data_IF_409166680185
#
_entry.id   IF_409166680185
#
_cell.length_a   1.000
_cell.length_b   1.000
_cell.length_c   1.000
_cell.angle_alpha   90.00
_cell.angle_beta   90.00
_cell.angle_gamma   90.00
#
_symmetry.space_group_name_H-M   'P 1'
#
loop_
_entity.id
_entity.type
_entity.pdbx_description
1 polymer ?
#
# COMPACT_ATOMS: atom_id res chain seq x y z
N UNK A 1 -7.15 -23.01 5.22
CA UNK A 1 -6.41 -22.02 4.46
C UNK A 1 -5.78 -20.68 5.44
N UNK A 2 -4.83 -20.21 6.05
CA UNK A 2 -4.57 -18.70 7.19
C UNK A 2 -4.89 -17.59 6.26
N UNK A 3 -5.68 -16.67 6.95
CA UNK A 3 -5.33 -14.91 6.17
C UNK A 3 -4.11 -14.99 6.01
N UNK A 4 -4.05 -14.70 4.58
CA UNK A 4 -2.19 -13.73 4.42
C UNK A 4 -2.12 -12.65 5.62
N UNK A 5 -1.07 -12.67 5.81
CA UNK A 5 -0.82 -11.27 7.04
C UNK A 5 0.28 -10.27 5.97
N UNK A 6 0.44 -9.37 6.65
CA UNK A 6 0.76 -8.28 6.24
C UNK A 6 2.36 -8.38 6.33
N UNK A 7 3.37 -9.42 6.98
CA UNK A 7 4.79 -9.68 6.89
C UNK A 7 4.91 -10.59 5.83
N UNK A 8 4.29 -11.68 6.19
CA UNK A 8 4.05 -12.79 5.33
C UNK A 8 4.33 -12.24 3.38
N UNK A 9 3.07 -11.29 3.12
CA UNK A 9 2.97 -10.53 1.94
C UNK A 9 4.14 -10.24 1.57
N UNK A 10 4.78 -9.23 2.87
CA UNK A 10 5.93 -7.84 2.30
C UNK A 10 7.12 -9.38 1.89
N UNK A 11 7.48 -10.38 3.20
CA UNK A 11 8.77 -11.35 2.85
C UNK A 11 8.25 -11.97 1.25
N UNK A 12 7.20 -12.41 0.84
CA UNK A 12 6.97 -12.58 -0.40
C UNK A 12 7.26 -11.53 -1.44
N UNK A 13 7.16 -10.40 -1.44
CA UNK A 13 7.08 -9.43 -2.29
C UNK A 13 8.83 -9.24 -2.48
N UNK A 14 9.57 -8.93 -1.42
CA UNK A 14 10.98 -9.28 -1.85
C UNK A 14 11.29 -10.49 -2.12
N UNK A 15 11.42 -11.50 -1.95
CA UNK A 15 11.54 -12.68 -2.52
C UNK A 15 11.44 -13.26 -3.89
N UNK A 16 10.18 -12.19 -4.44
CA UNK A 16 9.80 -12.72 -6.03
C UNK A 16 10.29 -11.39 -6.68
N UNK A 17 10.50 -9.68 -6.43
CA UNK A 17 10.82 -8.76 -6.72
C UNK A 17 12.04 -8.80 -7.57
N UNK A 18 12.69 -8.09 -8.62
CA UNK A 18 13.86 -7.69 -8.30
C UNK A 18 14.44 -6.84 -7.68
N UNK A 19 15.75 -7.65 -6.88
CA UNK A 19 16.83 -7.12 -6.09
C UNK A 19 17.28 -5.67 -6.10
N UNK A 20 17.55 -5.17 -7.14
CA UNK A 20 17.37 -3.62 -7.46
C UNK A 20 16.07 -2.75 -7.84
N UNK A 21 14.95 -3.61 -7.61
CA UNK A 21 14.08 -2.44 -7.87
C UNK A 21 13.52 -1.61 -6.21
N UNK A 22 13.18 -0.60 -7.07
CA UNK A 22 12.73 0.66 -5.73
C UNK A 22 11.93 0.44 -4.95
N UNK A 23 11.95 0.19 -3.71
CA UNK A 23 10.28 0.26 -3.01
C UNK A 23 10.04 1.73 -2.06
N UNK A 24 8.84 2.20 -2.15
CA UNK A 24 8.26 3.38 -1.87
C UNK A 24 7.30 3.16 -0.37
N UNK A 25 7.69 3.57 0.51
CA UNK A 25 6.33 3.16 1.69
C UNK A 25 6.53 5.16 2.62
N UNK A 26 5.40 5.18 3.02
CA UNK A 26 5.32 5.82 4.08
C UNK A 26 4.76 5.72 5.60
N UNK A 27 3.21 6.14 5.53
CA UNK A 27 2.87 5.68 6.37
C UNK A 27 2.30 4.55 7.63
N UNK A 28 1.45 4.54 8.27
CA UNK A 28 1.18 3.31 9.36
C UNK A 28 1.80 2.09 9.47
N UNK A 29 1.55 0.81 9.68
CA UNK A 29 2.32 -0.10 9.89
C UNK A 29 3.35 -0.73 9.16
N UNK A 30 3.14 -0.34 7.90
CA UNK A 30 3.14 -0.81 6.49
C UNK A 30 5.39 -0.76 6.73
N UNK A 31 5.53 0.48 6.77
CA UNK A 31 7.28 0.84 7.57
C UNK A 31 7.54 -0.24 8.42
N UNK A 32 6.89 -0.36 10.05
CA UNK A 32 7.58 -1.06 10.82
C UNK A 32 7.48 -2.53 10.30
N UNK A 33 6.85 -3.03 9.63
CA UNK A 33 6.74 -3.95 9.00
C UNK A 33 7.92 -4.66 8.34
N UNK A 34 8.27 -3.22 6.98
CA UNK A 34 9.49 -3.45 6.30
C UNK A 34 10.41 -3.70 6.63
N UNK A 35 10.83 -2.88 8.21
CA UNK A 35 12.53 -2.80 9.17
C UNK A 35 12.16 -4.26 9.19
N UNK A 36 11.38 -4.85 9.60
CA UNK A 36 11.87 -6.76 9.70
C UNK A 36 12.78 -7.81 8.83
N UNK A 37 11.90 -7.14 7.33
CA UNK A 37 11.68 -8.25 6.23
C UNK A 37 12.32 -7.51 5.47
N UNK A 38 12.78 -6.27 5.10
CA UNK A 38 13.53 -6.15 3.80
C UNK A 38 15.05 -5.33 4.11
N UNK A 39 15.16 -5.84 3.25
CA UNK A 39 16.86 -5.91 2.84
C UNK A 39 17.49 -5.33 1.44
N UNK A 40 18.10 -4.43 1.29
CA UNK A 40 18.54 -3.79 0.09
C UNK A 40 20.23 -3.77 -0.27
N UNK A 41 20.81 -4.05 -0.97
CA UNK A 41 21.93 -3.69 -1.15
C UNK A 41 22.40 -2.26 -1.87
N UNK A 42 21.40 -1.70 -3.20
CA UNK A 42 21.22 -1.08 -3.68
C UNK A 42 20.95 0.53 -3.25
N UNK A 43 21.86 1.33 -3.31
CA UNK A 43 22.00 2.49 -2.75
C UNK A 43 20.71 3.49 -3.40
N UNK A 44 19.54 4.10 -2.26
CA UNK A 44 18.41 4.65 -2.53
C UNK A 44 17.64 3.46 -3.13
N UNK A 45 17.52 2.39 -2.93
CA UNK A 45 16.23 1.21 -3.10
C UNK A 45 15.26 0.94 -2.18
N UNK A 46 15.29 1.59 -0.60
CA UNK A 46 14.30 1.91 -0.31
C UNK A 46 13.98 3.17 0.03
N UNK A 47 12.99 4.02 0.24
CA UNK A 47 12.53 4.61 0.42
C UNK A 47 11.43 5.14 1.75
N UNK A 48 11.68 5.93 2.35
CA UNK A 48 10.50 6.04 3.30
C UNK A 48 10.09 6.89 4.09
N UNK A 49 9.01 7.88 3.74
CA UNK A 49 9.13 9.29 4.29
C UNK A 49 8.68 8.64 6.29
N UNK A 50 9.60 9.35 6.90
CA UNK A 50 9.52 8.67 8.07
C UNK A 50 9.29 9.77 9.09
N UNK A 51 9.98 11.40 8.31
CA UNK A 51 9.84 12.49 9.21
C UNK A 51 8.37 12.94 9.80
N UNK A 52 7.78 13.23 8.89
CA UNK A 52 6.30 13.15 9.27
C UNK A 52 5.34 12.36 9.32
N UNK A 53 5.67 11.29 8.36
CA UNK A 53 4.62 9.93 8.36
C UNK A 53 3.62 10.47 6.97
N UNK A 54 3.69 11.06 6.51
CA UNK A 54 2.71 11.59 5.78
C UNK A 54 1.92 10.64 4.50
N UNK A 55 0.96 10.33 4.73
CA UNK A 55 0.34 9.22 4.13
C UNK A 55 -0.64 10.42 2.80
N UNK A 56 -0.15 9.00 1.81
CA UNK A 56 -0.63 9.87 0.00
C UNK A 56 0.68 10.03 -0.51
N UNK A 57 2.11 10.03 0.67
CA UNK A 57 2.84 10.57 -0.60
C UNK A 57 3.51 8.98 -1.02
N UNK A 58 3.05 7.74 -1.28
CA UNK A 58 3.53 6.34 -2.06
C UNK A 58 3.84 6.83 -3.29
N UNK A 59 2.45 6.77 -3.72
CA UNK A 59 1.64 6.73 -5.12
C UNK A 59 2.96 7.77 -5.82
N UNK A 60 2.96 9.08 -5.44
CA UNK A 60 3.46 10.62 -6.32
C UNK A 60 4.95 10.20 -6.12
N UNK A 61 5.78 9.68 -4.91
CA UNK A 61 7.00 9.30 -5.00
C UNK A 61 7.53 8.52 -5.98
N UNK A 62 6.44 7.59 -5.90
CA UNK A 62 6.51 5.99 -7.10
C UNK A 62 6.82 6.97 -8.61
N UNK A 63 5.94 7.79 -8.58
CA UNK A 63 5.99 9.02 -10.08
C UNK A 63 7.79 9.45 -10.14
N UNK A 64 7.85 9.99 -9.01
CA UNK A 64 9.14 10.88 -8.84
C UNK A 64 10.54 9.60 -9.05
N UNK A 65 10.62 8.97 -8.48
CA UNK A 65 11.74 8.07 -8.30
C UNK A 65 11.25 7.20 -9.76
N UNK A 66 10.56 7.05 -10.84
CA UNK A 66 10.18 6.46 -12.10
C UNK A 66 10.69 7.46 -12.62
N UNK A 67 10.50 8.98 -12.58
CA UNK A 67 10.79 9.74 -13.89
C UNK A 67 12.61 10.23 -13.53
N UNK A 68 12.70 10.06 -12.48
CA UNK A 68 14.54 9.97 -12.28
C UNK A 68 15.22 8.83 -12.28
N UNK A 69 14.94 7.53 -12.28
CA UNK A 69 15.39 6.04 -12.65
C UNK A 69 14.62 5.63 -13.69
N UNK A 70 14.17 5.66 -15.33
CA UNK A 70 13.10 5.60 -16.12
C UNK A 70 13.28 4.16 -16.16
N UNK A 71 14.75 3.73 -15.84
CA UNK A 71 14.48 1.64 -16.01
C UNK A 71 14.65 1.20 -15.21
N UNK A 72 14.44 1.46 -14.33
CA UNK A 72 14.10 0.75 -13.11
C UNK A 72 12.73 0.41 -12.30
N UNK A 73 12.56 -0.41 -11.88
CA UNK A 73 11.10 -1.59 -11.70
C UNK A 73 11.15 -0.72 -9.81
N UNK A 74 9.91 -0.08 -9.67
CA UNK A 74 9.73 0.59 -8.84
C UNK A 74 8.39 0.26 -8.32
N UNK A 75 8.33 0.51 -7.21
CA UNK A 75 6.56 -0.64 -6.47
C UNK A 75 6.18 0.75 -5.27
N UNK A 76 5.17 1.36 -4.94
CA UNK A 76 4.60 2.10 -3.94
C UNK A 76 4.06 0.91 -3.12
N UNK A 77 4.57 0.53 -1.86
CA UNK A 77 3.57 -0.28 -1.08
C UNK A 77 2.82 0.88 0.29
N UNK A 78 1.47 0.69 -0.25
CA UNK A 78 0.64 1.49 0.34
C UNK A 78 -0.46 1.02 1.24
N UNK A 79 -1.20 1.42 2.10
CA UNK A 79 -2.14 1.14 2.96
C UNK A 79 -3.48 1.60 1.97
N UNK A 80 -4.55 1.26 2.31
CA UNK A 80 -5.73 1.36 1.67
C UNK A 80 -6.37 3.01 1.77
N UNK A 81 -5.97 3.39 3.19
CA UNK A 81 -6.43 4.76 2.91
C UNK A 81 -5.44 5.46 2.91
N UNK A 82 -4.29 5.08 2.52
CA UNK A 82 -3.09 6.09 1.98
C UNK A 82 -3.49 6.10 0.63
N UNK A 83 -3.65 4.84 0.27
CA UNK A 83 -3.68 4.92 -1.60
C UNK A 83 -5.22 6.08 -1.56
N UNK A 84 -6.05 6.25 -0.71
CA UNK A 84 -7.52 6.65 -1.41
C UNK A 84 -7.37 8.15 -1.18
N UNK A 85 -6.30 8.58 -0.12
CA UNK A 85 -5.54 10.12 -0.29
C UNK A 85 -5.12 10.63 -1.06
N UNK A 86 -4.31 10.07 -2.14
CA UNK A 86 -3.61 10.51 -3.12
C UNK A 86 -3.47 9.64 -4.41
N UNK A 87 -4.30 8.81 -4.88
CA UNK A 87 -4.60 8.02 -6.07
C UNK A 87 -4.45 8.35 -7.40
N UNK A 88 -5.25 9.61 -7.15
CA UNK A 88 -5.23 10.74 -8.21
C UNK A 88 -3.58 10.77 -9.38
N UNK A 89 -2.42 10.71 -8.26
CA UNK A 89 -1.53 10.38 -9.32
C UNK A 89 -1.19 9.79 -10.27
N UNK A 90 -1.55 8.70 -10.64
CA UNK A 90 -2.11 7.26 -11.36
C UNK A 90 -2.42 8.39 -12.71
N UNK A 91 -3.08 9.16 -12.73
CA UNK A 91 -3.34 10.17 -14.08
C UNK A 91 -1.95 10.78 -14.33
N UNK A 92 -1.23 11.56 -13.38
CA UNK A 92 -0.15 11.77 -14.17
C UNK A 92 0.99 10.85 -14.69
N UNK A 93 0.95 9.63 -13.80
CA UNK A 93 1.97 8.49 -14.31
C UNK A 93 1.55 8.13 -15.76
N UNK A 94 0.12 7.98 -16.03
CA UNK A 94 -0.14 7.87 -17.75
C UNK A 94 -0.08 8.47 -18.48
N UNK A 95 -0.24 10.04 -17.76
CA UNK A 95 0.19 11.09 -18.91
C UNK A 95 1.46 11.11 -19.33
N UNK A 96 2.16 11.39 -17.92
CA UNK A 96 3.81 10.98 -18.39
C UNK A 96 4.41 9.65 -19.27
N UNK A 97 3.54 8.48 -19.40
CA UNK A 97 4.00 7.10 -20.03
C UNK A 97 4.98 6.95 -18.75
N UNK A 98 5.24 6.65 -17.61
CA UNK A 98 5.27 6.07 -16.21
C UNK A 98 5.36 4.81 -15.73
N UNK A 99 5.58 3.79 -15.94
CA UNK A 99 5.11 2.48 -14.90
C UNK A 99 5.63 2.59 -13.37
N UNK A 100 4.96 2.65 -12.52
CA UNK A 100 5.39 1.81 -11.49
C UNK A 100 4.44 1.08 -10.82
N UNK A 101 4.13 0.11 -9.73
CA UNK A 101 3.95 -0.93 -9.33
C UNK A 101 2.98 -0.27 -8.03
N UNK A 102 1.91 -0.51 -8.01
CA UNK A 102 1.40 0.14 -6.72
C UNK A 102 0.87 -1.49 -5.87
N UNK A 103 1.08 -1.35 -4.60
CA UNK A 103 0.40 -2.89 -3.47
C UNK A 103 0.06 -2.02 -2.84
N UNK A 104 -1.51 -2.01 -2.82
CA UNK A 104 -2.22 -2.25 -1.76
C UNK A 104 -2.44 -2.78 -0.81
N UNK A 105 -2.28 -3.07 0.52
CA UNK A 105 -2.43 -3.44 1.57
C UNK A 105 -3.70 -2.81 2.31
N UNK A 106 -4.88 -3.67 1.90
CA UNK A 106 -6.18 -3.38 2.16
C UNK A 106 -6.62 -3.98 3.84
N UNK A 107 -6.81 -2.91 4.35
CA UNK A 107 -7.58 -3.55 6.59
C UNK A 107 -8.82 -2.53 6.39
N UNK A 108 -9.20 -2.17 5.60
CA UNK A 108 -10.46 -1.21 5.60
C UNK A 108 -10.10 -0.11 6.64
N UNK A 109 -9.50 0.47 6.16
CA UNK A 109 -9.37 1.63 7.30
C UNK A 109 -7.72 2.28 7.91
N UNK A 110 -7.69 2.95 8.57
CA UNK A 110 -6.46 3.60 9.11
C UNK A 110 -5.61 2.62 10.13
N UNK A 111 -5.36 1.24 10.20
CA UNK A 111 -5.07 0.24 10.89
C UNK A 111 -4.39 0.32 11.76
N UNK A 112 -3.16 0.99 11.59
CA UNK A 112 -2.32 1.56 12.91
C UNK A 112 -3.04 2.49 13.95
N UNK A 113 -3.39 3.35 13.18
CA UNK A 113 -4.23 4.57 14.51
C UNK A 113 -5.17 3.73 15.44
N UNK A 114 -6.21 2.73 14.63
CA UNK A 114 -7.05 1.65 15.00
C UNK A 114 -6.74 0.73 16.03
N UNK A 115 -5.40 -0.17 15.48
CA UNK A 115 -4.60 -0.83 16.29
C UNK A 115 -4.35 0.62 18.04
N UNK A 116 -3.91 1.81 17.88
CA UNK A 116 -3.46 2.11 18.88
C UNK A 116 -4.74 2.60 19.83
N UNK A 117 -5.52 3.07 19.22
CA UNK A 117 -6.81 3.03 19.82
C UNK A 117 -7.18 2.02 20.74
N UNK A 118 -7.76 0.97 20.22
CA UNK A 118 -7.85 -0.12 21.05
C UNK A 118 -6.98 -1.09 21.85
N UNK A 119 -5.45 -0.17 22.19
CA UNK A 119 -4.43 -1.12 22.80
C UNK A 119 -4.88 0.16 23.91
N UNK A 120 -5.39 1.25 23.79
CA UNK A 120 -5.22 2.39 25.40
C UNK A 120 -7.00 1.78 25.39
N UNK A 121 -7.75 0.99 24.95
CA UNK A 121 -9.45 0.78 25.65
C UNK A 121 -10.21 1.49 25.23
N UNK A 122 -9.83 2.45 24.04
CA UNK A 122 -10.58 3.60 23.51
C UNK A 122 -11.74 2.65 22.48
N UNK A 123 -11.40 1.22 21.46
CA UNK A 123 -12.38 0.94 20.96
C UNK A 123 -12.05 2.05 19.42
N UNK A 124 -12.43 1.40 18.49
CA UNK A 124 -12.67 1.71 16.99
C UNK A 124 -13.70 3.00 17.04
N UNK A 125 -12.87 4.17 16.62
CA UNK A 125 -13.35 5.42 16.63
C UNK A 125 -13.31 6.07 15.22
N UNK A 126 -13.71 6.03 13.92
CA UNK A 126 -14.13 6.69 12.69
C UNK A 126 -12.23 6.30 12.20
N UNK A 127 -11.94 5.18 12.50
CA UNK A 127 -10.37 4.53 11.91
C UNK A 127 -10.50 3.25 11.34
N UNK A 128 -11.86 3.00 11.07
CA UNK A 128 -12.07 2.02 9.68
C UNK A 128 -13.58 2.44 9.16
N UNK A 129 -13.08 2.24 7.45
CA UNK A 129 -14.44 1.98 6.47
C UNK A 129 -15.46 1.90 7.14
N UNK A 130 -16.73 2.18 7.73
CA UNK A 130 -18.00 1.70 8.09
C UNK A 130 -19.17 2.75 7.39
N UNK A 131 -19.99 1.74 7.46
CA UNK A 131 -20.81 2.49 7.29
C UNK A 131 -21.48 3.16 8.70
N UNK A 132 -22.68 4.67 8.67
CA UNK A 132 -22.82 4.94 9.46
C UNK A 132 -24.08 4.41 10.07
N UNK A 133 -24.17 4.32 11.43
CA UNK A 133 -25.68 3.48 11.87
C UNK A 133 -25.73 4.97 13.34
N UNK A 134 -26.91 5.61 12.58
CA UNK A 134 -27.19 6.95 14.12
C UNK A 134 -26.12 7.56 13.55
N UNK A 135 -25.83 8.13 14.97
CA UNK A 135 -24.59 8.93 15.02
C UNK A 135 -22.95 8.97 14.88
N UNK A 136 -22.96 7.71 14.44
CA UNK A 136 -21.28 6.52 14.72
C UNK A 136 -21.10 5.92 13.01
N UNK A 137 -20.08 6.25 12.81
CA UNK A 137 -19.49 4.73 11.98
C UNK A 137 -18.88 3.51 12.58
N UNK A 138 -20.40 2.71 12.90
CA UNK A 138 -20.48 1.73 13.58
C UNK A 138 -20.93 0.74 13.05
N UNK A 139 -21.56 0.77 11.69
CA UNK A 139 -21.80 -0.55 10.77
C UNK A 139 -21.07 -1.47 10.56
N UNK A 140 -21.18 -2.40 9.43
CA UNK A 140 -20.77 -2.87 8.85
C UNK A 140 -19.27 -2.22 7.78
N UNK A 141 -18.05 -2.86 7.59
CA UNK A 141 -17.02 -2.72 7.16
C UNK A 141 -17.89 -2.13 5.63
N UNK A 142 -16.92 -1.17 5.13
CA UNK A 142 -17.42 -0.47 3.42
C UNK A 142 -16.30 -1.58 2.87
N UNK A 143 -16.66 -2.50 1.88
CA UNK A 143 -15.60 -3.14 0.85
C UNK A 143 -15.61 -2.01 -0.22
N UNK A 144 -14.19 -1.40 -0.14
CA UNK A 144 -13.53 -1.28 -2.14
C UNK A 144 -12.77 -2.08 -2.10
N UNK A 145 -13.44 -2.54 -3.62
CA UNK A 145 -12.71 -2.88 -4.94
C UNK A 145 -11.68 -1.95 -5.50
N UNK A 146 -10.62 -2.13 -5.19
CA UNK A 146 -9.61 -1.49 -5.10
C UNK A 146 -8.65 -1.44 -6.33
N UNK A 147 -8.80 -3.06 -7.18
CA UNK A 147 -8.77 -3.44 -8.88
C UNK A 147 -9.06 -2.98 -9.64
N UNK A 148 -10.88 -2.91 -9.20
CA UNK A 148 -11.64 -1.89 -9.94
C UNK A 148 -11.36 -0.71 -10.47
N UNK A 149 -11.04 0.02 -8.89
CA UNK A 149 -10.39 1.64 -9.51
C UNK A 149 -9.66 1.35 -10.19
N UNK A 150 -8.37 0.51 -10.60
CA UNK A 150 -7.28 0.65 -11.20
C UNK A 150 -7.71 0.55 -12.68
N UNK A 151 -8.30 -0.80 -12.62
CA UNK A 151 -9.32 -0.72 -14.12
C UNK A 151 -10.13 0.08 -14.71
N UNK A 152 -10.75 1.09 -13.71
CA UNK A 152 -11.25 2.07 -14.36
C UNK A 152 -10.24 3.16 -14.62
N UNK A 153 -8.99 3.49 -14.34
CA UNK A 153 -7.36 4.47 -15.12
C UNK A 153 -7.11 3.25 -16.20
N UNK A 154 -7.98 1.96 -16.40
CA UNK A 154 -7.05 1.38 -17.53
C UNK A 154 -5.92 0.49 -17.30
N UNK A 155 -5.85 0.62 -16.06
CA UNK A 155 -4.49 -0.24 -15.45
C UNK A 155 -4.43 -1.71 -15.20
N UNK A 156 -3.52 -2.35 -15.20
CA UNK A 156 -3.58 -4.04 -15.26
C UNK A 156 -3.35 -4.35 -13.22
N UNK A 157 -5.13 -5.06 -13.21
CA UNK A 157 -4.92 -5.17 -11.84
C UNK A 157 -4.86 -6.41 -11.11
N UNK A 158 -4.80 -7.02 -9.92
CA UNK A 158 -5.15 -8.16 -9.11
C UNK A 158 -5.70 -8.27 -7.69
N UNK A 159 -6.45 -9.08 -7.62
CA UNK A 159 -6.96 -8.94 -6.15
C UNK A 159 -6.15 -10.25 -5.51
N UNK A 160 -5.64 -9.93 -4.30
CA UNK A 160 -4.85 -11.36 -4.13
C UNK A 160 -5.22 -11.59 -2.46
N UNK A 161 -5.37 -12.91 -2.36
CA UNK A 161 -5.95 -13.46 -1.05
C UNK A 161 -5.45 -14.34 0.01
N UNK A 162 -4.54 -14.70 -1.15
CA UNK A 162 -3.27 -15.77 -0.17
C UNK A 162 -1.64 -15.30 -0.88
N UNK A 163 -1.22 -16.25 -0.50
CA UNK A 163 0.46 -15.86 -1.07
C UNK A 163 0.70 -16.28 -2.37
N UNK A 164 0.12 -17.60 -2.85
CA UNK A 164 0.25 -18.03 -4.22
C UNK A 164 -0.62 -17.04 -5.00
N UNK A 165 -1.50 -16.57 -4.61
CA UNK A 165 -2.34 -15.46 -5.75
C UNK A 165 -1.45 -14.35 -5.89
N UNK A 166 -0.65 -14.01 -4.98
CA UNK A 166 0.42 -12.77 -4.49
C UNK A 166 1.52 -12.86 -5.47
N UNK A 167 2.10 -14.56 -5.62
CA UNK A 167 3.09 -14.66 -6.18
C UNK A 167 3.10 -14.45 -7.63
N UNK A 168 1.80 -15.27 -7.94
CA UNK A 168 1.15 -15.60 -9.94
C UNK A 168 1.35 -13.92 -10.18
N UNK A 169 0.62 -12.95 -8.95
CA UNK A 169 0.82 -11.69 -9.83
C UNK A 169 2.10 -10.81 -10.28
N UNK A 170 3.04 -11.17 -9.51
CA UNK A 170 4.50 -10.67 -9.22
C UNK A 170 4.97 -10.67 -10.06
N UNK A 171 4.93 -12.26 -10.89
CA UNK A 171 5.49 -13.08 -11.87
C UNK A 171 4.95 -12.60 -13.25
#
# INVERSE_FOLDING_TARGET
KGKITQTAALATIRDVIDEDATIITAGGSLPSCMQRVWTTDKRGGYHAEYGYSCMGYEVAAALGVKLAEPDNEVYAVVGDASFQMLHSEIMTMMQEKQKANILVFDNCGFGCINNLQMNHGIGSLATEFRYREGNKPCGDLIPVDYAKVAEGYGLKSYTCKTIEELRAALE
#
